data_IF_822927637961
#
_entry.id   IF_822927637961
#
_cell.length_a   1.000
_cell.length_b   1.000
_cell.length_c   1.000
_cell.angle_alpha   90.00
_cell.angle_beta   90.00
_cell.angle_gamma   90.00
#
_symmetry.space_group_name_H-M   'P 1'
#
loop_
_entity.id
_entity.type
_entity.pdbx_description
1 polymer ?
#
# COMPACT_ATOMS: atom_id res chain seq x y z
N UNK A 1 9.08 -13.07 11.11
CA UNK A 1 8.23 -12.89 11.95
C UNK A 1 9.16 -12.37 13.32
N UNK A 2 10.47 -13.11 14.05
CA UNK A 2 10.93 -12.89 14.96
C UNK A 2 11.76 -11.28 14.83
N UNK A 3 11.78 -10.78 13.69
CA UNK A 3 11.97 -9.06 14.08
C UNK A 3 11.25 -8.37 14.51
N UNK A 4 9.94 -8.93 14.59
CA UNK A 4 8.83 -7.46 14.80
C UNK A 4 8.62 -7.85 16.37
N UNK A 5 8.29 -6.73 16.84
CA UNK A 5 7.40 -6.70 18.80
C UNK A 5 6.05 -7.84 18.48
N UNK A 6 5.94 -8.19 19.76
CA UNK A 6 5.14 -8.91 19.94
C UNK A 6 3.85 -9.11 19.54
N UNK A 7 3.36 -7.62 19.99
CA UNK A 7 2.34 -6.93 19.63
C UNK A 7 2.20 -6.58 17.55
N UNK A 8 2.96 -6.39 17.12
CA UNK A 8 3.19 -6.11 15.84
C UNK A 8 3.48 -7.45 15.21
N UNK A 9 3.84 -8.83 15.52
CA UNK A 9 3.91 -9.87 14.81
C UNK A 9 1.94 -10.50 15.09
N UNK A 10 1.15 -10.24 16.52
CA UNK A 10 0.28 -10.36 16.51
C UNK A 10 -0.99 -9.88 15.22
N UNK A 11 -0.77 -8.33 15.08
CA UNK A 11 -1.18 -8.12 13.83
C UNK A 11 -1.30 -8.45 12.45
N UNK A 12 0.04 -8.91 12.08
CA UNK A 12 0.49 -9.90 11.18
C UNK A 12 -0.36 -10.42 11.19
N UNK A 13 -0.22 -11.50 12.00
CA UNK A 13 -0.99 -12.87 12.03
C UNK A 13 -2.29 -12.90 12.07
N UNK A 14 -3.04 -11.84 12.50
CA UNK A 14 -4.29 -11.67 12.69
C UNK A 14 -4.67 -11.46 11.42
N UNK A 15 -4.10 -10.39 10.45
CA UNK A 15 -4.37 -10.12 8.78
C UNK A 15 -4.23 -11.06 8.22
N UNK A 16 -3.01 -11.84 8.24
CA UNK A 16 -2.51 -13.39 7.45
C UNK A 16 -3.98 -14.41 7.60
N UNK A 17 -4.25 -14.55 9.11
CA UNK A 17 -5.47 -15.22 9.19
C UNK A 17 -6.81 -15.27 8.89
N UNK A 18 -7.24 -13.78 9.10
CA UNK A 18 -8.66 -13.49 8.59
C UNK A 18 -8.85 -12.37 7.20
N UNK A 19 -9.46 -12.85 6.50
CA UNK A 19 -9.66 -11.77 5.07
C UNK A 19 -10.91 -11.03 5.22
N UNK A 20 -11.02 -11.10 6.28
CA UNK A 20 -12.67 -10.23 6.28
C UNK A 20 -12.75 -8.82 5.56
N UNK A 21 -11.38 -8.42 5.82
CA UNK A 21 -11.33 -6.65 5.98
C UNK A 21 -11.78 -6.52 4.21
N UNK A 22 -11.10 -7.99 3.45
CA UNK A 22 -11.23 -7.37 1.77
C UNK A 22 -12.68 -7.44 1.73
N UNK A 23 -13.65 -8.01 1.86
CA UNK A 23 -15.36 -8.40 2.19
C UNK A 23 -15.68 -6.69 2.16
N UNK A 24 -15.30 -5.54 3.47
CA UNK A 24 -15.75 -4.28 3.06
C UNK A 24 -14.59 -3.12 2.53
N UNK A 25 -13.87 -3.87 1.82
CA UNK A 25 -12.73 -2.95 0.85
C UNK A 25 -11.66 -1.96 2.55
N UNK A 26 -11.31 -2.94 3.02
CA UNK A 26 -10.53 -2.37 4.32
C UNK A 26 -9.42 -2.18 3.52
N UNK A 27 -8.15 -1.48 4.21
CA UNK A 27 -6.80 -1.20 3.15
C UNK A 27 -5.78 -1.44 5.20
N UNK A 28 -4.90 -2.06 4.35
CA UNK A 28 -3.74 -2.29 5.49
C UNK A 28 -2.42 -1.35 4.84
N UNK A 29 -1.55 -0.68 5.68
CA UNK A 29 -0.66 -0.27 5.75
C UNK A 29 0.62 -0.20 6.18
N UNK A 30 1.69 -0.90 5.73
CA UNK A 30 3.09 -1.08 6.02
C UNK A 30 3.95 0.12 5.94
N UNK A 31 4.12 0.43 7.31
CA UNK A 31 5.49 1.85 7.15
C UNK A 31 6.15 1.34 8.08
N UNK A 32 7.29 1.78 7.61
CA UNK A 32 8.56 1.94 8.12
C UNK A 32 9.73 1.76 7.72
N UNK A 33 11.30 2.16 7.72
CA UNK A 33 11.99 1.97 7.44
C UNK A 33 12.92 1.16 6.47
N UNK A 34 13.65 1.64 5.11
CA UNK A 34 14.11 0.72 4.48
C UNK A 34 14.59 -0.33 5.02
N UNK A 35 14.66 -1.46 4.59
CA UNK A 35 15.34 -2.85 5.33
C UNK A 35 14.74 -3.60 6.27
N UNK A 36 13.35 -2.89 6.56
CA UNK A 36 12.41 -3.82 8.12
C UNK A 36 11.73 -5.44 7.69
N UNK A 37 11.36 -5.47 6.44
CA UNK A 37 10.85 -6.32 5.84
C UNK A 37 9.26 -6.24 5.24
N UNK A 38 8.81 -4.88 5.63
CA UNK A 38 7.57 -4.49 4.91
C UNK A 38 6.94 -5.04 3.52
N UNK A 39 8.41 -5.56 2.10
CA UNK A 39 7.87 -5.79 1.18
C UNK A 39 7.60 -7.55 1.58
N UNK A 40 8.57 -7.75 2.11
CA UNK A 40 8.20 -9.49 2.68
C UNK A 40 6.96 -9.95 3.49
N UNK A 41 6.55 -8.75 3.89
CA UNK A 41 5.35 -8.91 5.41
C UNK A 41 3.68 -8.95 3.89
N UNK A 42 3.77 -7.64 3.25
CA UNK A 42 2.77 -7.77 2.10
C UNK A 42 2.92 -8.56 1.06
N UNK A 43 3.87 -9.27 0.83
CA UNK A 43 4.20 -10.53 -0.10
C UNK A 43 3.35 -11.60 0.61
N UNK A 44 3.75 -11.96 1.87
CA UNK A 44 2.88 -12.73 2.65
C UNK A 44 1.65 -12.82 3.01
N UNK A 45 1.03 -11.90 3.16
CA UNK A 45 -0.39 -11.35 3.26
C UNK A 45 -1.05 -11.56 1.67
N UNK A 46 -0.13 -11.05 1.07
CA UNK A 46 -0.72 -11.55 -0.49
C UNK A 46 -0.74 -12.82 -0.72
N UNK A 47 0.02 -14.10 -0.48
CA UNK A 47 0.37 -15.34 -0.81
C UNK A 47 -0.83 -15.44 -0.26
N UNK A 48 -1.09 -15.16 1.16
CA UNK A 48 -2.11 -16.13 1.74
C UNK A 48 -3.82 -15.71 1.52
N UNK A 49 -3.68 -14.43 0.84
CA UNK A 49 -5.14 -14.11 0.33
C UNK A 49 -5.30 -14.68 -1.26
N UNK A 50 -4.06 -15.29 -1.58
CA UNK A 50 -4.69 -16.03 -3.10
C UNK A 50 -4.66 -17.76 -2.65
N UNK A 51 -4.29 -17.84 -1.66
CA UNK A 51 -4.53 -19.43 -1.26
C UNK A 51 -6.36 -19.29 -0.74
N UNK A 52 -6.47 -18.11 -0.66
CA UNK A 52 -8.31 -18.48 -0.49
C UNK A 52 -9.02 -17.64 -1.09
N UNK A 53 -7.91 -17.80 -2.77
CA UNK A 53 -8.93 -17.44 -3.61
C UNK A 53 -9.17 -16.06 -3.86
N UNK A 54 -8.77 -15.32 -3.06
CA UNK A 54 -8.61 -13.85 -3.34
C UNK A 54 -7.70 -13.10 -4.84
N UNK A 55 -8.30 -12.34 -5.52
CA UNK A 55 -7.44 -12.23 -6.89
C UNK A 55 -6.27 -11.04 -6.17
N UNK A 56 -5.30 -11.00 -6.69
CA UNK A 56 -4.42 -10.17 -6.02
C UNK A 56 -3.58 -9.75 -6.91
N UNK A 57 -3.14 -8.64 -7.33
CA UNK A 57 -2.75 -7.98 -7.94
C UNK A 57 -1.11 -7.02 -7.51
N UNK A 58 -0.05 -6.92 -7.53
CA UNK A 58 1.10 -6.55 -7.28
C UNK A 58 1.84 -5.20 -8.26
N UNK A 59 1.87 -4.20 -7.25
CA UNK A 59 2.45 -2.67 -8.23
C UNK A 59 3.55 -2.27 -6.99
N UNK A 60 4.83 -2.30 -8.30
CA UNK A 60 5.24 -0.59 -7.43
C UNK A 60 4.93 0.43 -7.44
N UNK A 61 4.89 1.58 -6.52
CA UNK A 61 4.66 2.48 -6.62
C UNK A 61 4.66 3.75 -8.52
N UNK A 62 5.98 3.08 -8.44
CA UNK A 62 6.30 3.82 -9.79
C UNK A 62 5.68 3.36 -10.99
N UNK A 63 6.07 2.12 -11.02
CA UNK A 63 5.43 1.39 -12.24
C UNK A 63 3.58 1.81 -12.73
N UNK A 64 2.74 1.47 -11.56
CA UNK A 64 1.37 1.79 -11.36
C UNK A 64 1.65 3.26 -11.74
N UNK A 65 1.75 4.31 -11.18
CA UNK A 65 1.90 5.64 -11.76
C UNK A 65 2.14 5.61 -13.26
N UNK A 66 3.22 5.19 -13.71
CA UNK A 66 3.47 5.11 -15.18
C UNK A 66 2.58 4.53 -16.20
N UNK A 67 1.90 3.26 -15.20
CA UNK A 67 1.05 2.73 -16.70
C UNK A 67 -0.50 3.13 -16.49
N UNK A 68 -0.47 4.36 -15.09
CA UNK A 68 -1.95 5.13 -15.10
C UNK A 68 -1.67 6.07 -15.84
N UNK A 69 -0.36 6.98 -15.98
CA UNK A 69 -0.33 7.98 -16.94
C UNK A 69 -0.39 7.90 -18.08
N UNK A 70 0.35 6.90 -18.89
CA UNK A 70 0.28 6.14 -20.13
C UNK A 70 -1.33 6.16 -20.40
N UNK A 71 -2.40 5.53 -19.76
CA UNK A 71 -3.28 5.29 -19.91
C UNK A 71 -4.47 6.59 -20.20
N UNK A 72 -3.58 7.64 -19.57
CA UNK A 72 -4.11 9.07 -19.36
C UNK A 72 -4.21 9.79 -20.39
N UNK A 73 -2.58 9.87 -21.21
CA UNK A 73 -2.39 10.14 -22.19
C UNK A 73 -3.01 9.54 -23.99
N UNK A 74 -2.80 8.44 -23.74
CA UNK A 74 -4.32 7.56 -24.29
C UNK A 74 -5.39 7.87 -24.15
N UNK A 75 -6.13 8.69 -23.07
CA UNK A 75 -7.66 8.86 -23.14
C UNK A 75 -8.21 7.53 -22.34
N UNK A 76 -7.62 6.71 -22.18
CA UNK A 76 -7.80 5.24 -21.36
C UNK A 76 -8.22 5.15 -20.09
N UNK A 77 -7.58 6.13 -18.96
CA UNK A 77 -7.64 5.82 -18.13
C UNK A 77 -8.75 5.67 -17.09
N UNK A 78 -10.02 5.83 -17.60
CA UNK A 78 -11.09 4.72 -16.64
C UNK A 78 -11.36 3.94 -16.83
N UNK A 79 -11.16 3.18 -18.30
CA UNK A 79 -10.55 2.05 -18.86
C UNK A 79 -9.43 1.26 -18.19
N UNK A 80 -8.69 1.56 -18.07
CA UNK A 80 -7.34 1.06 -17.12
C UNK A 80 -7.91 0.65 -15.69
N UNK A 81 -8.61 1.72 -15.26
CA UNK A 81 -8.76 1.33 -13.52
C UNK A 81 -9.65 0.80 -13.48
N UNK A 82 -10.98 0.20 -14.30
CA UNK A 82 -11.98 -0.41 -14.67
C UNK A 82 -11.05 -1.93 -14.59
N UNK A 83 -10.22 -1.74 -15.51
CA UNK A 83 -9.97 -3.62 -15.74
C UNK A 83 -9.11 -3.76 -14.55
N UNK A 84 -8.16 -2.87 -13.44
CA UNK A 84 -7.65 -3.40 -12.23
C UNK A 84 -8.91 -3.63 -11.03
N UNK A 85 -10.09 -3.39 -11.49
CA UNK A 85 -11.31 -3.40 -10.57
C UNK A 85 -11.58 -5.24 -10.16
N UNK A 86 -11.10 -6.16 -11.14
CA UNK A 86 -10.88 -7.60 -11.17
C UNK A 86 -10.09 -7.88 -10.16
N UNK A 87 -9.06 -6.96 -9.35
CA UNK A 87 -8.56 -7.79 -8.70
C UNK A 87 -9.42 -6.95 -7.12
N UNK A 88 -9.38 -7.87 -6.44
CA UNK A 88 -10.20 -7.31 -5.01
C UNK A 88 -9.32 -6.60 -4.00
N UNK A 89 -7.78 -6.80 -3.94
CA UNK A 89 -6.45 -6.62 -3.44
C UNK A 89 -5.27 -5.90 -4.80
N UNK A 90 -5.04 -4.84 -4.16
CA UNK A 90 -4.03 -4.45 -5.26
C UNK A 90 -2.83 -3.92 -4.15
N UNK A 91 -1.59 -4.72 -4.40
CA UNK A 91 -0.57 -4.09 -3.68
C UNK A 91 0.33 -2.68 -4.19
N UNK A 92 0.22 -1.68 -3.36
CA UNK A 92 1.25 -0.76 -4.18
C UNK A 92 2.52 -0.20 -3.08
N UNK A 93 3.51 -0.95 -3.16
CA UNK A 93 4.91 -1.07 -2.93
C UNK A 93 5.14 0.44 -3.02
N UNK A 94 6.34 0.53 -1.84
CA UNK A 94 7.04 2.11 -2.39
C UNK A 94 6.51 3.36 -2.55
N UNK A 95 5.39 3.43 -2.07
CA UNK A 95 4.40 4.80 -2.24
C UNK A 95 5.24 5.89 -1.97
N UNK A 96 6.22 6.04 -1.01
CA UNK A 96 7.24 7.27 -0.97
C UNK A 96 8.16 7.55 -2.13
N UNK A 97 8.25 7.01 -3.19
CA UNK A 97 9.41 6.83 -4.38
C UNK A 97 8.15 7.63 -5.56
N UNK A 98 7.42 7.33 -5.41
CA UNK A 98 6.41 8.29 -6.05
C UNK A 98 7.09 9.63 -6.27
N UNK A 99 7.19 10.21 -7.36
CA UNK A 99 7.87 11.77 -7.54
C UNK A 99 6.35 12.83 -7.65
N UNK A 100 7.12 13.95 -6.91
CA UNK A 100 5.20 14.87 -6.82
C UNK A 100 5.28 15.37 -7.91
N UNK A 101 5.40 15.41 -8.79
CA UNK A 101 4.87 16.17 -9.87
C UNK A 101 3.24 16.19 -9.77
N UNK A 102 2.59 16.90 -10.18
CA UNK A 102 1.26 17.16 -10.41
C UNK A 102 0.77 16.35 -11.21
N UNK A 103 1.31 15.62 -12.10
CA UNK A 103 0.59 14.78 -12.94
C UNK A 103 0.53 13.63 -12.34
N UNK A 104 1.81 12.90 -11.95
CA UNK A 104 1.52 12.14 -11.17
C UNK A 104 1.17 11.33 -10.15
N UNK A 105 0.99 12.66 -9.21
CA UNK A 105 0.30 12.93 -7.82
C UNK A 105 -1.39 12.42 -8.18
N UNK A 106 -2.11 13.41 -9.45
CA UNK A 106 -3.05 13.61 -10.00
C UNK A 106 -3.70 12.29 -9.82
N UNK A 107 -2.99 11.41 -10.70
CA UNK A 107 -3.65 9.65 -11.91
C UNK A 107 -3.29 8.99 -10.44
N UNK A 108 -2.46 8.96 -9.71
CA UNK A 108 -2.30 8.44 -7.99
C UNK A 108 -3.77 8.64 -7.27
N UNK A 109 -3.99 9.93 -7.21
CA UNK A 109 -5.27 10.27 -6.58
C UNK A 109 -6.77 9.51 -7.22
N UNK A 110 -6.78 9.60 -8.52
CA UNK A 110 -7.52 9.54 -8.69
C UNK A 110 -7.99 8.16 -8.86
N UNK A 111 -6.33 7.58 -8.66
CA UNK A 111 -6.83 5.90 -8.53
C UNK A 111 -7.19 5.56 -7.06
N UNK A 112 -6.85 6.17 -6.44
CA UNK A 112 -7.07 6.12 -4.55
C UNK A 112 -8.90 6.31 -4.72
N UNK A 113 -9.49 7.26 -5.50
CA UNK A 113 -10.76 7.76 -5.46
C UNK A 113 -11.62 6.90 -6.03
N UNK A 114 -11.18 5.83 -7.09
CA UNK A 114 -12.00 4.85 -7.56
C UNK A 114 -11.73 3.63 -6.96
N UNK A 115 -10.84 3.50 -6.48
CA UNK A 115 -10.55 1.70 -5.40
C UNK A 115 -11.39 2.53 -4.31
N UNK A 116 -11.81 3.75 -3.77
CA UNK A 116 -12.31 4.15 -2.47
C UNK A 116 -13.68 3.05 -2.42
N UNK A 117 -13.92 2.41 -1.41
CA UNK A 117 -15.08 1.52 -1.17
C UNK A 117 -15.04 0.19 -1.92
N UNK A 118 -14.71 -0.06 -2.79
CA UNK A 118 -15.20 -1.02 -3.84
C UNK A 118 -13.74 -2.23 -3.95
N UNK A 119 -12.48 -1.51 -3.66
CA UNK A 119 -11.29 -2.61 -3.21
C UNK A 119 -10.57 -2.07 -2.72
N UNK A 120 -9.44 -3.21 -1.96
CA UNK A 120 -8.70 -2.94 -1.21
C UNK A 120 -7.55 -2.97 -1.84
N UNK A 121 -6.46 -2.45 -0.51
CA UNK A 121 -4.92 -1.97 -1.02
C UNK A 121 -4.29 -2.47 -0.22
N UNK A 122 -3.27 -2.78 0.02
CA UNK A 122 -2.06 -3.32 0.82
C UNK A 122 -0.79 -2.21 0.21
N UNK A 123 -0.58 -0.82 1.30
CA UNK A 123 0.92 -0.45 1.04
C UNK A 123 1.54 -0.31 1.70
N UNK A 124 2.95 -0.14 1.44
CA UNK A 124 4.03 -0.15 1.62
C UNK A 124 4.90 1.60 1.67
N UNK A 125 5.27 2.00 2.61
CA UNK A 125 5.84 3.51 2.66
C UNK A 125 7.00 3.52 3.52
N UNK A 126 8.21 4.03 3.21
CA UNK A 126 8.86 4.05 4.34
C UNK A 126 9.02 5.61 4.65
N UNK A 127 7.85 6.06 4.01
CA UNK A 127 7.62 7.73 5.15
C UNK A 127 6.73 7.18 6.39
N UNK A 128 6.74 8.04 7.58
CA UNK A 128 6.25 8.12 8.16
C UNK A 128 4.61 8.80 7.89
N UNK A 129 3.72 8.06 8.64
CA UNK A 129 2.25 8.33 7.90
C UNK A 129 2.20 9.88 8.63
N UNK A 130 2.73 10.51 9.08
CA UNK A 130 2.88 12.45 9.45
C UNK A 130 3.35 12.82 8.15
N UNK A 131 4.07 12.29 7.48
CA UNK A 131 4.59 12.65 6.50
C UNK A 131 3.81 12.62 5.43
N UNK A 132 3.18 12.10 5.48
CA UNK A 132 2.38 11.53 3.66
C UNK A 132 1.71 13.02 3.20
N UNK A 133 1.68 14.29 3.42
CA UNK A 133 1.33 15.45 3.47
C UNK A 133 2.02 15.67 2.19
N UNK A 134 3.69 15.16 1.80
CA UNK A 134 4.42 15.20 1.63
C UNK A 134 4.36 14.45 -0.15
N UNK A 135 3.55 13.47 0.14
CA UNK A 135 3.77 12.79 -1.12
C UNK A 135 2.74 13.67 -2.14
N UNK A 136 1.34 14.39 -1.75
CA UNK A 136 0.48 15.41 -2.81
C UNK A 136 1.31 16.68 -2.22
N UNK A 137 1.20 17.01 -3.54
CA UNK A 137 1.59 18.64 -3.76
C UNK A 137 0.47 19.52 -3.08
N UNK A 138 -0.87 19.06 -3.42
CA UNK A 138 -1.80 19.93 -2.92
C UNK A 138 -2.49 19.38 -0.97
N UNK A 139 -2.93 20.58 -1.09
CA UNK A 139 -3.11 19.98 0.89
C UNK A 139 -4.24 19.28 0.93
N UNK A 140 -5.49 19.89 -0.21
CA UNK A 140 -6.59 19.38 0.10
C UNK A 140 -6.65 17.86 -0.67
N UNK A 141 -5.50 17.86 -1.67
CA UNK A 141 -5.67 16.20 -2.47
C UNK A 141 -4.87 15.86 -1.14
N UNK A 142 -4.22 16.24 -0.61
CA UNK A 142 -3.38 14.96 0.48
C UNK A 142 -4.76 14.25 1.13
N UNK A 143 -5.35 16.02 1.80
CA UNK A 143 -6.30 15.25 3.19
C UNK A 143 -7.47 13.98 2.86
N UNK A 144 -7.88 14.15 1.09
CA UNK A 144 -8.86 13.65 0.57
C UNK A 144 -8.20 11.90 0.39
N UNK A 145 -6.84 11.88 -0.12
CA UNK A 145 -6.30 10.75 -0.44
C UNK A 145 -6.30 10.20 0.56
N UNK A 146 -5.49 10.80 1.99
CA UNK A 146 -5.13 9.78 3.58
C UNK A 146 -6.56 9.69 3.78
N UNK A 147 -7.59 10.33 3.75
CA UNK A 147 -9.39 9.99 4.51
C UNK A 147 -9.52 8.56 3.73
N UNK A 148 -9.58 8.67 2.82
CA UNK A 148 -10.06 7.56 1.92
C UNK A 148 -8.98 6.05 2.39
N UNK A 149 -7.81 6.55 2.18
CA UNK A 149 -7.05 5.23 2.36
C UNK A 149 -6.94 4.97 3.66
N UNK A 150 -7.39 5.88 4.95
CA UNK A 150 -7.19 5.30 6.21
C UNK A 150 -8.75 4.49 6.72
N UNK A 151 -9.66 4.96 5.79
CA UNK A 151 -10.69 4.35 5.88
C UNK A 151 -11.25 3.39 6.18
N UNK A 152 -11.21 2.31 7.32
CA UNK A 152 -11.51 0.99 7.61
C UNK A 152 -9.81 0.33 7.34
N UNK A 153 -9.05 0.96 7.59
CA UNK A 153 -7.15 0.78 7.47
C UNK A 153 -6.93 0.06 8.89
N UNK A 154 -5.71 -0.86 8.59
CA UNK A 154 -5.39 -1.21 9.26
C UNK A 154 -3.80 -0.71 9.15
N UNK A 155 -3.40 0.19 10.41
CA UNK A 155 -2.05 0.79 10.10
C UNK A 155 -0.86 0.02 10.90
N UNK A 156 -0.03 -0.51 10.33
CA UNK A 156 1.37 -1.68 11.30
C UNK A 156 2.51 -0.64 10.65
N UNK A 157 3.19 0.31 11.92
CA UNK A 157 4.13 0.56 12.10
C UNK A 157 5.89 -0.55 12.46
N UNK A 158 6.30 0.22 11.42
CA UNK A 158 7.28 -1.31 12.27
C UNK A 158 8.86 -0.36 12.36
N UNK A 159 9.52 -0.49 14.14
CA UNK A 159 10.60 0.37 14.04
C UNK A 159 11.55 0.26 13.57
N UNK A 160 12.55 1.74 13.31
CA UNK A 160 13.86 1.24 12.44
C UNK A 160 14.54 0.46 12.94
N UNK A 161 14.39 -0.49 14.51
CA UNK A 161 15.64 -1.14 15.00
C UNK A 161 16.05 -2.32 14.57
N UNK A 162 14.93 -2.77 13.47
CA UNK A 162 14.60 -4.26 13.66
C UNK A 162 15.93 -5.60 12.51
N UNK A 163 15.72 -5.05 11.19
CA UNK A 163 16.71 -6.68 11.04
C UNK A 163 18.26 -5.90 10.75
N UNK A 164 18.31 -5.08 9.93
CA UNK A 164 19.82 -4.57 9.89
C UNK A 164 20.35 -4.58 10.82
N UNK A 165 20.10 -3.68 11.74
CA UNK A 165 20.73 -3.52 13.13
C UNK A 165 21.00 -5.17 13.94
N UNK A 166 19.85 -5.95 14.10
CA UNK A 166 20.49 -7.04 14.22
C UNK A 166 21.37 -7.88 13.32
N UNK A 167 21.53 -7.70 12.27
CA UNK A 167 22.72 -8.33 11.63
C UNK A 167 23.69 -8.00 11.49
N UNK A 168 24.25 -6.31 12.47
CA UNK A 168 25.49 -6.22 12.12
C UNK A 168 25.83 -6.37 13.40
N UNK A 169 25.12 -6.49 14.71
CA UNK A 169 25.38 -7.59 15.94
C UNK A 169 25.69 -8.78 15.60
N UNK A 170 25.34 -9.36 14.77
CA UNK A 170 25.78 -10.67 14.66
C UNK A 170 27.24 -11.30 13.34
N UNK A 171 27.11 -10.31 13.14
CA UNK A 171 28.35 -10.05 12.66
C UNK A 171 30.12 -9.24 13.76
#
# INVERSE_FOLDING_TARGET
LEEFSASEQQLIIAQKDHSDWVHYAGNVLLIGPSGVGKSHIAAALASQLIEQNVRVKWFSALALVQTLQQAKRDLDLMIAMTRLDKYQVLVIDDIGYVKKSDAETQVLFEFIAHRYESGSLIITSNQPFSHWDQIFPDTMMTVAAIDRIIHHATIIEIEGDSYRRKQSLKN
#
